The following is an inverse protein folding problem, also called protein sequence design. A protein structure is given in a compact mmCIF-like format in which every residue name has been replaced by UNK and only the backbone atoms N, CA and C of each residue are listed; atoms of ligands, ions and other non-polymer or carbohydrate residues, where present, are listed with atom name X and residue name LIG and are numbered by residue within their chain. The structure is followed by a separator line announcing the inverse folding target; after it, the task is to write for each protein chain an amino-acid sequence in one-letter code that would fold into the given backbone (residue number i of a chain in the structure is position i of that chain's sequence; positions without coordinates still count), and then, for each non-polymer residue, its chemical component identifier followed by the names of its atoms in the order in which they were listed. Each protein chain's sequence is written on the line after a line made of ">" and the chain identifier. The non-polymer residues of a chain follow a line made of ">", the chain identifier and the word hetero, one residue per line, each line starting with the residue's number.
data_IF_967780946207
#
_entry.id   IF_967780946207
#
_cell.length_a   1.000
_cell.length_b   1.000
_cell.length_c   1.000
_cell.angle_alpha   90.00
_cell.angle_beta   90.00
_cell.angle_gamma   90.00
#
_symmetry.space_group_name_H-M   'P 1'
#
loop_
_entity.id
_entity.type
_entity.pdbx_description
1 polymer ?
2 non-polymer ?
3 water ?
#
# COMPACT_ATOMS: atom_id res chain seq x y z
N UNK A 2 -19.66 -10.87 7.19
CA UNK A 2 -18.89 -11.69 6.20
C UNK A 2 -17.69 -10.92 5.64
N UNK A 3 -16.61 -11.66 5.36
CA UNK A 3 -15.32 -11.11 4.90
C UNK A 3 -15.42 -10.45 3.54
N UNK A 4 -15.00 -9.20 3.47
CA UNK A 4 -15.02 -8.47 2.21
C UNK A 4 -14.15 -9.28 1.24
N UNK A 5 -12.93 -9.62 1.67
CA UNK A 5 -12.03 -10.50 0.92
C UNK A 5 -11.35 -11.39 1.95
N UNK A 6 -10.85 -12.52 1.49
CA UNK A 6 -9.97 -13.43 2.21
C UNK A 6 -8.57 -13.21 1.69
N UNK A 7 -7.73 -12.64 2.53
CA UNK A 7 -6.35 -12.35 2.22
C UNK A 7 -5.49 -13.49 2.82
N UNK A 8 -4.72 -14.12 1.95
CA UNK A 8 -4.01 -15.33 2.31
C UNK A 8 -2.49 -15.17 2.11
N UNK A 9 -1.73 -15.23 3.21
CA UNK A 9 -0.27 -15.09 3.13
C UNK A 9 0.37 -16.44 3.30
N UNK A 10 1.12 -16.83 2.31
CA UNK A 10 1.80 -18.09 2.26
C UNK A 10 3.16 -17.91 2.89
N UNK A 11 3.42 -18.58 4.01
CA UNK A 11 4.74 -18.52 4.67
C UNK A 11 5.40 -17.14 4.83
N UNK A 12 4.65 -16.15 5.33
CA UNK A 12 5.23 -14.82 5.42
C UNK A 12 6.45 -14.78 6.33
N UNK A 13 7.40 -13.92 5.99
CA UNK A 13 8.75 -13.98 6.57
C UNK A 13 9.09 -12.86 7.53
N UNK A 14 8.65 -11.65 7.18
CA UNK A 14 9.11 -10.37 7.76
C UNK A 14 8.00 -9.86 8.72
N UNK A 15 8.26 -9.78 10.03
CA UNK A 15 7.14 -9.36 10.90
C UNK A 15 6.39 -8.07 10.55
N UNK A 16 7.09 -6.96 10.24
CA UNK A 16 6.34 -5.72 9.99
C UNK A 16 5.39 -5.79 8.83
N UNK A 17 5.72 -6.55 7.78
CA UNK A 17 4.78 -6.71 6.69
C UNK A 17 3.45 -7.34 7.16
N UNK A 18 3.53 -8.38 7.96
CA UNK A 18 2.35 -9.07 8.42
C UNK A 18 1.56 -8.13 9.37
N UNK A 19 2.28 -7.37 10.19
CA UNK A 19 1.66 -6.41 11.07
C UNK A 19 0.86 -5.37 10.33
N UNK A 20 1.48 -4.80 9.29
CA UNK A 20 0.79 -3.86 8.40
C UNK A 20 -0.47 -4.47 7.76
N UNK A 21 -0.40 -5.74 7.33
CA UNK A 21 -1.50 -6.43 6.70
C UNK A 21 -2.62 -6.71 7.66
N UNK A 22 -2.27 -7.02 8.92
CA UNK A 22 -3.30 -7.19 9.98
C UNK A 22 -4.13 -5.92 10.14
N UNK A 23 -3.44 -4.78 10.24
CA UNK A 23 -4.05 -3.48 10.35
C UNK A 23 -4.93 -3.19 9.12
N UNK A 24 -4.39 -3.46 7.94
CA UNK A 24 -5.12 -3.25 6.70
C UNK A 24 -6.41 -4.05 6.73
N UNK A 25 -6.32 -5.35 7.07
CA UNK A 25 -7.48 -6.22 7.00
C UNK A 25 -8.50 -5.78 7.99
N UNK A 26 -8.04 -5.36 9.17
CA UNK A 26 -8.99 -4.88 10.18
C UNK A 26 -9.72 -3.59 9.74
N UNK A 27 -8.99 -2.70 9.06
CA UNK A 27 -9.59 -1.44 8.57
C UNK A 27 -10.58 -1.59 7.41
N UNK A 28 -10.49 -2.70 6.68
CA UNK A 28 -11.24 -2.91 5.46
C UNK A 28 -12.25 -4.06 5.54
N UNK A 29 -12.34 -4.78 6.65
CA UNK A 29 -13.29 -5.86 6.74
C UNK A 29 -12.86 -7.14 6.08
N UNK A 30 -11.54 -7.33 5.88
CA UNK A 30 -11.03 -8.59 5.30
C UNK A 30 -10.69 -9.61 6.37
N UNK A 31 -10.81 -10.89 6.02
CA UNK A 31 -10.33 -11.98 6.85
C UNK A 31 -8.94 -12.36 6.42
N UNK A 32 -8.00 -12.31 7.37
CA UNK A 32 -6.61 -12.70 7.11
C UNK A 32 -6.45 -14.20 7.44
N UNK A 33 -5.75 -14.88 6.55
CA UNK A 33 -5.32 -16.27 6.69
C UNK A 33 -3.79 -16.31 6.60
N UNK A 34 -3.16 -17.06 7.51
CA UNK A 34 -1.72 -17.29 7.46
C UNK A 34 -1.42 -18.76 7.26
N UNK A 35 -0.63 -19.09 6.24
CA UNK A 35 -0.18 -20.45 6.04
C UNK A 35 1.21 -20.66 6.57
N UNK A 36 1.31 -21.57 7.53
CA UNK A 36 2.57 -21.98 8.16
C UNK A 36 3.45 -22.81 7.19
N UNK A 37 4.77 -22.89 7.45
CA UNK A 37 5.47 -22.17 8.53
C UNK A 37 5.68 -20.67 8.29
N UNK A 38 5.47 -19.89 9.33
CA UNK A 38 5.85 -18.50 9.32
C UNK A 38 7.35 -18.38 9.49
N UNK A 39 7.91 -17.26 9.02
CA UNK A 39 9.37 -17.02 9.15
C UNK A 39 9.72 -16.30 10.43
N UNK A 40 8.74 -16.10 11.30
CA UNK A 40 8.94 -15.44 12.60
C UNK A 40 8.08 -16.13 13.62
N UNK A 41 8.33 -15.95 14.91
CA UNK A 41 7.49 -16.66 15.88
C UNK A 41 6.32 -15.73 16.19
N UNK A 42 5.15 -16.34 16.27
CA UNK A 42 3.90 -15.65 16.58
C UNK A 42 3.89 -15.32 18.06
N UNK A 43 3.61 -14.07 18.38
CA UNK A 43 3.70 -13.61 19.75
C UNK A 43 2.76 -12.46 19.99
N UNK A 44 1.69 -12.76 20.72
CA UNK A 44 0.65 -11.84 21.14
C UNK A 44 1.26 -10.54 21.66
N UNK A 45 2.28 -10.71 22.51
CA UNK A 45 2.87 -9.56 23.20
C UNK A 45 3.59 -8.65 22.22
N UNK A 46 4.26 -9.22 21.24
CA UNK A 46 4.89 -8.41 20.21
C UNK A 46 3.89 -7.68 19.34
N UNK A 47 2.79 -8.34 19.00
CA UNK A 47 1.76 -7.69 18.21
C UNK A 47 1.17 -6.49 18.94
N UNK A 48 0.90 -6.64 20.25
CA UNK A 48 0.37 -5.51 21.01
C UNK A 48 1.38 -4.36 21.10
N UNK A 49 2.65 -4.70 21.28
CA UNK A 49 3.71 -3.69 21.39
C UNK A 49 3.84 -2.94 20.08
N UNK A 50 3.56 -3.63 18.97
CA UNK A 50 3.60 -2.99 17.65
C UNK A 50 2.39 -2.07 17.41
N UNK A 51 1.42 -2.04 18.34
CA UNK A 51 0.26 -1.15 18.25
C UNK A 51 -1.04 -1.81 17.79
N UNK A 52 -1.01 -3.13 17.65
CA UNK A 52 -2.19 -3.86 17.22
C UNK A 52 -3.08 -4.22 18.41
N UNK A 53 -4.36 -3.96 18.26
CA UNK A 53 -5.34 -4.28 19.28
C UNK A 53 -5.72 -5.77 19.18
N UNK A 54 -6.11 -6.36 20.31
CA UNK A 54 -6.50 -7.78 20.34
C UNK A 54 -7.44 -8.17 19.22
N UNK A 55 -8.46 -7.36 18.98
CA UNK A 55 -9.49 -7.81 18.03
C UNK A 55 -9.00 -7.73 16.58
N UNK A 56 -7.91 -7.02 16.35
CA UNK A 56 -7.26 -7.07 15.05
C UNK A 56 -6.59 -8.41 14.71
N UNK A 57 -6.05 -9.11 15.70
CA UNK A 57 -5.27 -10.33 15.41
C UNK A 57 -5.88 -11.61 15.98
N UNK A 58 -6.85 -11.48 16.90
CA UNK A 58 -7.36 -12.67 17.63
C UNK A 58 -8.02 -13.68 16.74
N UNK A 59 -8.57 -13.18 15.63
CA UNK A 59 -9.44 -13.96 14.77
C UNK A 59 -8.87 -14.25 13.40
N UNK A 60 -7.56 -14.14 13.31
CA UNK A 60 -6.82 -14.58 12.14
C UNK A 60 -6.90 -16.08 12.01
N UNK A 61 -7.10 -16.58 10.79
CA UNK A 61 -7.08 -18.05 10.57
C UNK A 61 -5.68 -18.53 10.32
N UNK A 62 -5.24 -19.56 11.05
CA UNK A 62 -3.91 -20.07 10.87
C UNK A 62 -4.05 -21.46 10.27
N UNK A 63 -3.35 -21.72 9.16
CA UNK A 63 -3.44 -23.01 8.48
C UNK A 63 -2.09 -23.73 8.53
N UNK A 64 -2.10 -25.05 8.77
CA UNK A 64 -0.84 -25.83 8.82
C UNK A 64 -0.03 -25.84 7.54
N UNK A 65 -0.75 -25.84 6.42
CA UNK A 65 -0.16 -25.95 5.09
C UNK A 65 -1.20 -25.58 4.07
N UNK A 66 -0.77 -25.49 2.82
CA UNK A 66 -1.61 -25.03 1.72
C UNK A 66 -2.81 -25.93 1.49
N UNK A 67 -2.60 -27.26 1.40
CA UNK A 67 -3.73 -28.14 1.20
C UNK A 67 -4.74 -28.06 2.37
N UNK A 68 -4.27 -27.81 3.59
CA UNK A 68 -5.19 -27.66 4.75
C UNK A 68 -6.03 -26.38 4.65
N UNK A 69 -5.42 -25.32 4.09
CA UNK A 69 -6.14 -24.09 3.77
C UNK A 69 -7.23 -24.39 2.76
N UNK A 70 -6.88 -25.11 1.70
CA UNK A 70 -7.88 -25.45 0.67
C UNK A 70 -9.03 -26.27 1.25
N UNK A 71 -8.69 -27.24 2.08
CA UNK A 71 -9.70 -28.10 2.67
C UNK A 71 -10.60 -27.29 3.61
N UNK A 72 -10.00 -26.47 4.47
CA UNK A 72 -10.72 -25.65 5.45
C UNK A 72 -11.72 -24.71 4.77
N UNK A 73 -11.33 -24.18 3.63
CA UNK A 73 -12.11 -23.18 2.95
C UNK A 73 -12.97 -23.75 1.83
N UNK A 74 -13.01 -25.07 1.71
CA UNK A 74 -13.80 -25.80 0.67
C UNK A 74 -13.46 -25.36 -0.74
N UNK A 75 -12.19 -25.13 -1.00
CA UNK A 75 -11.71 -24.75 -2.30
C UNK A 75 -11.27 -26.04 -3.01
N UNK A 76 -11.73 -26.20 -4.24
CA UNK A 76 -11.42 -27.37 -5.06
C UNK A 76 -9.91 -27.37 -5.35
N UNK A 77 -9.20 -28.37 -4.84
CA UNK A 77 -7.73 -28.40 -4.81
C UNK A 77 -7.07 -28.14 -6.18
N UNK A 78 -7.64 -28.80 -7.20
CA UNK A 78 -7.23 -28.61 -8.61
C UNK A 78 -7.60 -27.17 -9.09
N UNK A 79 -8.91 -26.91 -9.26
CA UNK A 79 -9.43 -25.63 -9.81
C UNK A 79 -10.21 -24.74 -8.76
N UNK A 80 -9.49 -24.09 -7.82
CA UNK A 80 -10.17 -23.47 -6.67
C UNK A 80 -11.00 -22.21 -7.01
N UNK A 81 -12.25 -22.22 -6.53
CA UNK A 81 -13.27 -21.20 -6.85
C UNK A 81 -12.92 -19.81 -6.35
N UNK A 82 -12.72 -18.85 -7.29
CA UNK A 82 -12.48 -17.47 -6.88
C UNK A 82 -11.22 -17.36 -5.98
N UNK A 83 -10.21 -18.18 -6.25
CA UNK A 83 -8.87 -17.97 -5.75
C UNK A 83 -7.99 -17.34 -6.80
N UNK A 84 -7.33 -16.25 -6.44
CA UNK A 84 -6.39 -15.57 -7.35
C UNK A 84 -5.05 -15.52 -6.65
N UNK A 85 -3.98 -15.81 -7.39
CA UNK A 85 -2.67 -15.70 -6.86
C UNK A 85 -2.08 -14.39 -7.36
N UNK A 86 -1.53 -13.63 -6.44
CA UNK A 86 -0.87 -12.37 -6.80
C UNK A 86 0.57 -12.71 -7.06
N UNK A 87 1.04 -12.45 -8.28
CA UNK A 87 2.38 -12.78 -8.63
C UNK A 87 2.90 -11.89 -9.76
N UNK A 88 4.19 -11.56 -9.69
CA UNK A 88 4.86 -10.78 -10.76
C UNK A 88 4.83 -11.61 -12.07
N UNK A 89 4.64 -12.91 -11.93
CA UNK A 89 4.57 -13.78 -13.11
C UNK A 89 3.17 -13.87 -13.73
N UNK A 90 2.22 -13.08 -13.25
CA UNK A 90 0.83 -13.16 -13.68
C UNK A 90 0.53 -12.43 -14.95
N UNK A 91 -0.75 -12.41 -15.29
CA UNK A 91 -1.18 -11.89 -16.59
C UNK A 91 -2.09 -10.67 -16.50
N UNK A 92 -3.35 -10.84 -16.05
CA UNK A 92 -4.17 -9.63 -15.90
C UNK A 92 -3.64 -8.69 -14.80
N UNK A 93 -3.80 -7.40 -14.99
CA UNK A 93 -3.61 -6.45 -13.92
C UNK A 93 -4.64 -6.69 -12.80
N UNK A 94 -4.30 -6.30 -11.58
CA UNK A 94 -5.20 -6.40 -10.44
C UNK A 94 -6.51 -5.65 -10.73
N UNK A 95 -6.46 -4.59 -11.53
CA UNK A 95 -7.63 -3.77 -11.84
C UNK A 95 -8.46 -4.33 -13.03
N UNK A 96 -7.97 -5.41 -13.64
CA UNK A 96 -8.58 -6.05 -14.81
C UNK A 96 -9.44 -7.22 -14.37
N UNK A 97 -9.36 -7.62 -13.10
CA UNK A 97 -10.18 -8.68 -12.54
C UNK A 97 -11.41 -8.02 -12.02
N UNK A 98 -12.54 -8.73 -12.09
CA UNK A 98 -13.76 -8.21 -11.50
C UNK A 98 -14.02 -8.99 -10.20
N UNK A 99 -13.80 -8.34 -9.08
CA UNK A 99 -13.81 -8.96 -7.76
C UNK A 99 -15.24 -9.23 -7.30
N UNK A 100 -15.37 -10.26 -6.46
CA UNK A 100 -16.62 -10.55 -5.73
C UNK A 100 -16.29 -10.62 -4.25
N UNK A 101 -17.27 -10.29 -3.41
CA UNK A 101 -17.10 -10.46 -2.00
C UNK A 101 -16.70 -11.90 -1.68
N UNK A 102 -15.83 -12.01 -0.70
CA UNK A 102 -15.30 -13.28 -0.23
C UNK A 102 -14.24 -13.92 -1.15
N UNK A 103 -13.83 -13.29 -2.25
CA UNK A 103 -12.75 -13.81 -3.06
C UNK A 103 -11.50 -14.08 -2.19
N UNK A 104 -10.70 -15.08 -2.58
CA UNK A 104 -9.47 -15.44 -1.93
C UNK A 104 -8.33 -14.87 -2.77
N UNK A 105 -7.46 -14.08 -2.11
CA UNK A 105 -6.33 -13.47 -2.74
C UNK A 105 -5.08 -14.00 -2.03
N UNK A 106 -4.23 -14.68 -2.77
CA UNK A 106 -3.09 -15.44 -2.25
C UNK A 106 -1.80 -14.75 -2.58
N UNK A 107 -1.00 -14.51 -1.55
CA UNK A 107 0.30 -13.85 -1.68
C UNK A 107 1.44 -14.74 -1.21
N UNK A 108 2.57 -14.67 -1.90
CA UNK A 108 3.76 -15.42 -1.53
C UNK A 108 4.67 -14.77 -0.50
N UNK A 109 5.69 -15.52 -0.10
CA UNK A 109 6.70 -15.07 0.87
C UNK A 109 7.63 -14.10 0.22
N UNK A 110 8.17 -13.24 1.06
CA UNK A 110 8.93 -12.06 0.61
C UNK A 110 10.16 -12.42 -0.22
N UNK A 111 10.82 -13.51 0.12
CA UNK A 111 12.06 -13.93 -0.57
C UNK A 111 11.75 -14.77 -1.79
N UNK A 112 10.92 -15.79 -1.64
CA UNK A 112 10.79 -16.81 -2.69
C UNK A 112 9.64 -16.58 -3.66
N UNK A 113 8.61 -15.85 -3.25
CA UNK A 113 7.33 -15.85 -3.93
C UNK A 113 6.65 -17.25 -3.88
N UNK A 114 5.52 -17.37 -4.57
CA UNK A 114 4.72 -18.59 -4.50
C UNK A 114 5.38 -19.77 -5.21
N UNK A 115 5.23 -20.96 -4.62
CA UNK A 115 5.85 -22.15 -5.24
C UNK A 115 5.26 -22.48 -6.60
N UNK A 116 6.10 -23.05 -7.43
CA UNK A 116 5.71 -23.39 -8.80
C UNK A 116 4.47 -24.30 -8.83
N UNK A 117 4.36 -25.27 -7.93
CA UNK A 117 3.21 -26.15 -8.01
C UNK A 117 1.86 -25.47 -7.77
N UNK A 118 1.85 -24.38 -7.01
CA UNK A 118 0.62 -23.62 -6.82
C UNK A 118 0.33 -22.81 -8.09
N UNK A 119 1.31 -22.08 -8.60
CA UNK A 119 1.07 -21.30 -9.83
C UNK A 119 0.79 -22.17 -11.05
N UNK A 120 1.49 -23.31 -11.20
CA UNK A 120 1.35 -24.11 -12.42
C UNK A 120 -0.04 -24.71 -12.49
N UNK A 121 -0.70 -24.86 -11.35
CA UNK A 121 -2.08 -25.40 -11.26
C UNK A 121 -3.17 -24.39 -11.52
N UNK A 122 -2.86 -23.10 -11.55
CA UNK A 122 -3.89 -22.10 -11.80
C UNK A 122 -3.90 -21.63 -13.25
N UNK A 123 -5.09 -21.36 -13.80
CA UNK A 123 -5.13 -20.74 -15.13
C UNK A 123 -4.56 -19.32 -15.10
N UNK A 124 -4.08 -18.90 -16.26
CA UNK A 124 -3.46 -17.60 -16.42
C UNK A 124 -4.36 -16.48 -15.87
N UNK A 125 -5.68 -16.60 -16.04
CA UNK A 125 -6.57 -15.52 -15.62
C UNK A 125 -6.76 -15.45 -14.10
N UNK A 126 -6.22 -16.42 -13.35
CA UNK A 126 -6.31 -16.39 -11.90
C UNK A 126 -4.96 -16.03 -11.28
N UNK A 127 -3.99 -15.63 -12.12
CA UNK A 127 -2.68 -15.16 -11.66
C UNK A 127 -2.56 -13.69 -12.06
N UNK A 128 -2.59 -12.84 -11.03
CA UNK A 128 -2.72 -11.40 -11.14
C UNK A 128 -1.38 -10.72 -10.93
N UNK A 129 -0.98 -9.89 -11.88
CA UNK A 129 0.21 -9.08 -11.78
C UNK A 129 -0.16 -7.60 -11.60
N UNK A 130 0.26 -7.05 -10.50
CA UNK A 130 0.17 -5.60 -10.26
C UNK A 130 1.21 -4.99 -11.18
N UNK A 131 0.79 -4.03 -12.02
CA UNK A 131 1.75 -3.44 -12.98
C UNK A 131 2.99 -2.81 -12.34
N UNK A 132 4.10 -2.92 -13.06
CA UNK A 132 5.38 -2.33 -12.67
C UNK A 132 6.13 -2.02 -13.94
N UNK A 133 7.01 -1.01 -13.90
CA UNK A 133 7.91 -0.76 -15.01
C UNK A 133 8.82 -1.94 -15.29
N UNK A 134 9.29 -2.04 -16.54
CA UNK A 134 10.28 -3.03 -16.91
C UNK A 134 11.49 -2.88 -15.95
N UNK A 135 12.10 -3.98 -15.62
CA UNK A 135 13.30 -4.04 -14.85
C UNK A 135 13.04 -3.90 -13.34
N UNK A 136 11.79 -3.69 -12.92
CA UNK A 136 11.50 -3.46 -11.50
C UNK A 136 11.76 -4.57 -10.47
N UNK A 137 12.10 -4.16 -9.25
CA UNK A 137 12.11 -5.05 -8.13
C UNK A 137 10.64 -5.22 -7.70
N UNK A 138 10.13 -6.47 -7.57
CA UNK A 138 8.83 -6.74 -6.99
C UNK A 138 8.40 -5.67 -6.00
N UNK A 139 7.12 -5.68 -5.65
CA UNK A 139 6.61 -4.74 -4.65
C UNK A 139 6.96 -5.24 -3.22
N UNK A 140 7.01 -4.35 -2.24
CA UNK A 140 6.84 -4.75 -0.83
C UNK A 140 5.54 -5.50 -0.66
N UNK A 141 5.59 -6.60 0.10
CA UNK A 141 4.42 -7.46 0.26
C UNK A 141 3.21 -6.72 0.82
N UNK A 142 3.41 -5.92 1.88
CA UNK A 142 2.26 -5.23 2.45
C UNK A 142 1.71 -4.16 1.50
N UNK A 143 2.55 -3.53 0.70
CA UNK A 143 2.05 -2.59 -0.32
C UNK A 143 1.26 -3.33 -1.35
N UNK A 144 1.73 -4.52 -1.75
CA UNK A 144 0.98 -5.31 -2.73
C UNK A 144 -0.40 -5.65 -2.24
N UNK A 145 -0.49 -6.15 -1.02
CA UNK A 145 -1.80 -6.49 -0.44
C UNK A 145 -2.70 -5.24 -0.41
N UNK A 146 -2.18 -4.12 0.07
CA UNK A 146 -2.96 -2.87 0.17
C UNK A 146 -3.56 -2.44 -1.15
N UNK A 147 -2.75 -2.49 -2.20
CA UNK A 147 -3.19 -2.10 -3.53
C UNK A 147 -4.34 -3.00 -4.05
N UNK A 148 -4.21 -4.30 -3.87
CA UNK A 148 -5.23 -5.21 -4.37
C UNK A 148 -6.51 -5.11 -3.55
N UNK A 149 -6.36 -5.03 -2.23
CA UNK A 149 -7.50 -4.88 -1.33
C UNK A 149 -8.31 -3.61 -1.61
N UNK A 150 -7.62 -2.49 -1.79
CA UNK A 150 -8.34 -1.24 -2.08
C UNK A 150 -8.94 -1.19 -3.49
N UNK A 151 -8.30 -1.83 -4.47
CA UNK A 151 -8.90 -1.96 -5.79
C UNK A 151 -10.19 -2.78 -5.75
N UNK A 152 -10.15 -3.94 -5.08
CA UNK A 152 -11.32 -4.77 -4.95
C UNK A 152 -12.44 -4.02 -4.22
N UNK A 153 -12.08 -3.31 -3.16
CA UNK A 153 -13.06 -2.61 -2.38
C UNK A 153 -13.71 -1.49 -3.18
N UNK A 154 -12.90 -0.79 -4.00
CA UNK A 154 -13.39 0.22 -4.89
C UNK A 154 -14.43 -0.39 -5.79
N UNK A 155 -14.09 -1.53 -6.40
CA UNK A 155 -15.01 -2.18 -7.37
C UNK A 155 -16.30 -2.55 -6.73
N UNK A 156 -16.22 -2.98 -5.48
CA UNK A 156 -17.39 -3.38 -4.71
C UNK A 156 -18.24 -2.21 -4.20
N UNK A 157 -17.75 -0.98 -4.34
CA UNK A 157 -18.45 0.24 -3.88
C UNK A 157 -18.23 0.52 -2.41
N UNK A 158 -17.10 0.05 -1.87
CA UNK A 158 -16.64 0.33 -0.52
C UNK A 158 -17.69 -0.06 0.52
N UNK A 159 -18.25 -1.26 0.39
CA UNK A 159 -19.23 -1.63 1.43
C UNK A 159 -18.59 -1.65 2.81
N UNK A 160 -19.30 -1.10 3.80
CA UNK A 160 -18.79 -1.05 5.15
C UNK A 160 -17.97 0.21 5.47
N UNK A 161 -17.59 1.02 4.46
CA UNK A 161 -16.82 2.24 4.68
C UNK A 161 -17.69 3.30 5.31
N UNK A 162 -17.10 4.08 6.21
CA UNK A 162 -17.77 5.24 6.78
C UNK A 162 -17.89 6.30 5.68
N UNK A 163 -19.09 6.85 5.50
CA UNK A 163 -19.32 7.84 4.44
C UNK A 163 -18.96 9.27 4.85
N UNK A 164 -18.28 10.00 3.96
CA UNK A 164 -18.17 11.48 4.02
C UNK A 164 -18.68 12.10 2.71
N UNK B 2 6.51 17.56 -16.76
CA UNK B 2 7.61 16.59 -17.03
C UNK B 2 7.49 15.21 -16.32
N UNK B 3 7.10 15.12 -15.04
CA UNK B 3 6.97 13.80 -14.38
C UNK B 3 5.62 13.19 -14.72
N UNK B 4 5.53 11.87 -14.73
CA UNK B 4 4.21 11.21 -14.84
C UNK B 4 3.31 11.51 -13.62
N UNK B 5 3.84 11.30 -12.42
CA UNK B 5 3.19 11.68 -11.15
C UNK B 5 4.29 12.09 -10.21
N UNK B 6 4.01 13.10 -9.38
CA UNK B 6 4.92 13.60 -8.37
C UNK B 6 4.43 13.19 -6.97
N UNK B 7 5.20 12.38 -6.29
CA UNK B 7 4.85 11.89 -4.95
C UNK B 7 5.70 12.71 -3.98
N UNK B 8 5.04 13.34 -2.99
CA UNK B 8 5.68 14.38 -2.17
C UNK B 8 5.46 13.99 -0.74
N UNK B 9 6.53 13.66 -0.04
CA UNK B 9 6.48 13.33 1.38
C UNK B 9 6.91 14.52 2.23
N UNK B 10 6.00 15.00 3.05
CA UNK B 10 6.24 16.13 3.96
C UNK B 10 6.72 15.56 5.31
N UNK B 11 7.94 15.88 5.66
CA UNK B 11 8.52 15.53 6.94
C UNK B 11 8.45 14.01 7.19
N UNK B 12 8.93 13.24 6.22
CA UNK B 12 9.00 11.79 6.38
C UNK B 12 9.68 11.37 7.71
N UNK B 13 9.05 10.48 8.47
CA UNK B 13 9.50 10.25 9.82
C UNK B 13 10.27 8.97 10.02
N UNK B 14 9.65 7.89 9.55
CA UNK B 14 9.92 6.52 9.96
C UNK B 14 10.69 5.95 8.79
N UNK B 15 11.98 5.68 8.99
CA UNK B 15 12.83 5.30 7.84
C UNK B 15 12.43 4.06 6.92
N UNK B 16 11.85 2.99 7.50
CA UNK B 16 11.42 1.92 6.58
C UNK B 16 10.25 2.33 5.69
N UNK B 17 9.36 3.20 6.15
CA UNK B 17 8.30 3.69 5.30
C UNK B 17 8.87 4.40 4.10
N UNK B 18 9.82 5.29 4.36
CA UNK B 18 10.41 6.03 3.26
C UNK B 18 11.10 5.08 2.27
N UNK B 19 11.79 4.10 2.80
CA UNK B 19 12.43 3.10 1.91
C UNK B 19 11.46 2.40 1.03
N UNK B 20 10.35 2.01 1.64
CA UNK B 20 9.34 1.31 0.85
C UNK B 20 8.72 2.23 -0.24
N UNK B 21 8.55 3.52 0.07
CA UNK B 21 8.07 4.47 -0.88
C UNK B 21 9.05 4.76 -2.04
N UNK B 22 10.33 4.76 -1.74
CA UNK B 22 11.34 4.95 -2.73
C UNK B 22 11.20 3.81 -3.76
N UNK B 23 11.08 2.59 -3.26
CA UNK B 23 10.94 1.42 -4.19
C UNK B 23 9.62 1.49 -4.96
N UNK B 24 8.52 1.88 -4.29
CA UNK B 24 7.25 2.08 -4.99
C UNK B 24 7.36 3.05 -6.13
N UNK B 25 7.99 4.21 -5.86
CA UNK B 25 8.14 5.23 -6.91
C UNK B 25 8.97 4.74 -8.10
N UNK B 26 10.02 3.99 -7.83
CA UNK B 26 10.87 3.47 -8.87
C UNK B 26 10.17 2.40 -9.72
N UNK B 27 9.39 1.57 -9.05
CA UNK B 27 8.57 0.56 -9.74
C UNK B 27 7.44 1.12 -10.64
N UNK B 28 6.94 2.33 -10.33
CA UNK B 28 5.76 2.87 -10.97
C UNK B 28 6.14 3.99 -11.89
N UNK B 29 7.40 4.43 -11.79
CA UNK B 29 7.85 5.55 -12.57
C UNK B 29 7.44 6.94 -12.10
N UNK B 30 7.25 7.12 -10.80
CA UNK B 30 6.89 8.42 -10.26
C UNK B 30 8.15 9.18 -9.83
N UNK B 31 8.06 10.49 -9.79
CA UNK B 31 9.10 11.33 -9.26
C UNK B 31 8.85 11.56 -7.78
N UNK B 32 9.81 11.19 -6.94
CA UNK B 32 9.70 11.40 -5.50
C UNK B 32 10.29 12.74 -5.07
N UNK B 33 9.57 13.42 -4.13
CA UNK B 33 10.06 14.65 -3.52
C UNK B 33 10.03 14.42 -1.99
N UNK B 34 11.06 14.91 -1.28
CA UNK B 34 11.11 14.82 0.16
C UNK B 34 11.30 16.22 0.71
N UNK B 35 10.38 16.62 1.57
CA UNK B 35 10.44 17.96 2.16
C UNK B 35 10.93 17.87 3.61
N UNK B 36 12.02 18.61 3.86
CA UNK B 36 12.64 18.67 5.18
C UNK B 36 11.80 19.42 6.21
N UNK B 37 12.01 19.16 7.51
CA UNK B 37 13.02 18.28 8.06
C UNK B 37 12.64 16.82 8.02
N UNK B 38 13.62 15.99 7.67
CA UNK B 38 13.49 14.56 7.72
C UNK B 38 13.58 14.10 9.21
N UNK B 39 12.81 13.06 9.53
CA UNK B 39 12.77 12.47 10.84
C UNK B 39 13.86 11.44 11.09
N UNK B 40 14.74 11.22 10.12
CA UNK B 40 15.80 10.26 10.19
C UNK B 40 16.98 10.82 9.40
N UNK B 41 18.15 10.19 9.54
CA UNK B 41 19.38 10.63 8.87
C UNK B 41 19.48 10.03 7.47
N UNK B 42 19.67 10.88 6.48
CA UNK B 42 19.67 10.47 5.08
C UNK B 42 21.09 10.05 4.80
N UNK B 43 21.25 8.80 4.42
CA UNK B 43 22.53 8.28 4.14
C UNK B 43 22.46 7.23 3.04
N UNK B 44 23.19 7.47 1.95
CA UNK B 44 23.17 6.57 0.78
C UNK B 44 23.60 5.14 1.21
N UNK B 45 24.56 5.06 2.12
CA UNK B 45 25.03 3.74 2.59
C UNK B 45 23.95 2.99 3.40
N UNK B 46 23.17 3.70 4.22
CA UNK B 46 22.03 3.07 4.90
C UNK B 46 20.92 2.66 3.95
N UNK B 47 20.66 3.49 2.92
CA UNK B 47 19.66 3.12 1.89
C UNK B 47 20.08 1.82 1.19
N UNK B 48 21.35 1.72 0.84
CA UNK B 48 21.85 0.51 0.18
C UNK B 48 21.77 -0.72 1.12
N UNK B 49 22.18 -0.53 2.36
CA UNK B 49 22.13 -1.63 3.36
C UNK B 49 20.68 -2.07 3.53
N UNK B 50 19.74 -1.11 3.39
CA UNK B 50 18.31 -1.43 3.43
C UNK B 50 17.77 -2.16 2.17
N UNK B 51 18.59 -2.36 1.15
CA UNK B 51 18.10 -3.03 -0.05
C UNK B 51 17.77 -2.15 -1.24
N UNK B 52 17.98 -0.85 -1.12
CA UNK B 52 17.67 0.04 -2.25
C UNK B 52 18.88 0.17 -3.15
N UNK B 53 18.63 0.28 -4.44
CA UNK B 53 19.69 0.46 -5.42
C UNK B 53 19.79 1.95 -5.76
N UNK B 54 21.00 2.38 -6.10
CA UNK B 54 21.25 3.78 -6.38
C UNK B 54 20.28 4.42 -7.35
N UNK B 55 19.94 3.74 -8.44
CA UNK B 55 19.06 4.40 -9.44
C UNK B 55 17.68 4.74 -8.86
N UNK B 56 17.30 4.04 -7.82
CA UNK B 56 16.00 4.29 -7.14
C UNK B 56 15.96 5.59 -6.36
N UNK B 57 17.09 6.02 -5.82
CA UNK B 57 17.12 7.25 -5.01
C UNK B 57 17.94 8.40 -5.56
N UNK B 58 18.69 8.15 -6.61
CA UNK B 58 19.65 9.15 -7.12
C UNK B 58 18.97 10.44 -7.56
N UNK B 59 17.76 10.32 -8.09
CA UNK B 59 17.04 11.46 -8.70
C UNK B 59 15.89 12.00 -7.86
N UNK B 60 15.84 11.63 -6.58
CA UNK B 60 14.87 12.21 -5.68
C UNK B 60 15.07 13.70 -5.57
N UNK B 61 13.98 14.46 -5.49
CA UNK B 61 14.09 15.91 -5.30
C UNK B 61 13.93 16.25 -3.86
N UNK B 62 14.96 16.88 -3.28
CA UNK B 62 14.98 17.25 -1.88
C UNK B 62 14.68 18.75 -1.74
N UNK B 63 13.76 19.07 -0.83
CA UNK B 63 13.34 20.47 -0.65
C UNK B 63 13.51 20.89 0.78
N UNK B 64 13.97 22.13 0.96
CA UNK B 64 14.26 22.60 2.31
C UNK B 64 13.02 22.81 3.21
N UNK B 65 11.91 23.20 2.62
CA UNK B 65 10.67 23.39 3.35
C UNK B 65 9.53 23.46 2.33
N UNK B 66 8.31 23.59 2.77
CA UNK B 66 7.16 23.51 1.81
C UNK B 66 7.22 24.65 0.79
N UNK B 67 7.57 25.85 1.26
CA UNK B 67 7.67 26.97 0.31
C UNK B 67 8.74 26.72 -0.75
N UNK B 68 9.87 26.13 -0.36
CA UNK B 68 10.90 25.80 -1.34
C UNK B 68 10.41 24.81 -2.38
N UNK B 69 9.61 23.82 -1.94
CA UNK B 69 8.92 22.86 -2.82
C UNK B 69 8.03 23.65 -3.79
N UNK B 70 7.14 24.47 -3.26
CA UNK B 70 6.25 25.28 -4.13
C UNK B 70 7.03 26.09 -5.19
N UNK B 71 8.12 26.72 -4.77
CA UNK B 71 8.93 27.54 -5.66
C UNK B 71 9.62 26.71 -6.73
N UNK B 72 10.17 25.56 -6.33
CA UNK B 72 10.84 24.64 -7.28
C UNK B 72 9.85 24.19 -8.34
N UNK B 73 8.63 23.91 -7.90
CA UNK B 73 7.61 23.41 -8.82
C UNK B 73 6.73 24.47 -9.46
N UNK B 74 7.00 25.73 -9.18
CA UNK B 74 6.23 26.82 -9.74
C UNK B 74 4.74 26.70 -9.41
N UNK B 75 4.46 26.33 -8.17
CA UNK B 75 3.09 26.24 -7.65
C UNK B 75 2.79 27.50 -6.81
N UNK B 76 1.56 27.98 -6.94
CA UNK B 76 1.13 29.22 -6.28
C UNK B 76 0.65 28.88 -4.86
N UNK B 77 1.33 29.38 -3.82
CA UNK B 77 0.96 29.03 -2.45
C UNK B 77 -0.46 29.36 -2.11
N UNK B 78 -1.07 30.31 -2.82
CA UNK B 78 -2.45 30.70 -2.47
C UNK B 78 -3.48 29.62 -2.78
N UNK B 79 -3.16 28.75 -3.74
CA UNK B 79 -3.95 27.60 -4.10
C UNK B 79 -3.18 26.73 -5.10
N UNK B 80 -2.33 25.83 -4.60
CA UNK B 80 -1.45 25.01 -5.48
C UNK B 80 -2.29 24.20 -6.47
N UNK B 81 -1.99 24.33 -7.77
CA UNK B 81 -2.75 23.63 -8.83
C UNK B 81 -2.35 22.17 -8.92
N UNK B 82 -3.35 21.30 -9.06
CA UNK B 82 -3.20 19.89 -9.28
C UNK B 82 -2.36 19.24 -8.18
N UNK B 83 -2.53 19.73 -6.96
CA UNK B 83 -1.93 19.09 -5.80
C UNK B 83 -3.03 18.52 -4.93
N UNK B 84 -2.92 17.23 -4.62
CA UNK B 84 -3.94 16.49 -3.87
C UNK B 84 -3.23 16.05 -2.59
N UNK B 85 -3.80 16.42 -1.46
CA UNK B 85 -3.23 16.10 -0.15
C UNK B 85 -4.06 15.03 0.54
N UNK B 86 -3.39 13.99 0.99
CA UNK B 86 -4.08 12.91 1.76
C UNK B 86 -4.25 13.35 3.17
N UNK B 87 -5.48 13.33 3.65
CA UNK B 87 -5.77 13.77 4.99
C UNK B 87 -7.10 13.17 5.46
N UNK B 88 -7.19 12.80 6.73
CA UNK B 88 -8.46 12.30 7.29
C UNK B 88 -9.49 13.44 7.27
N UNK B 89 -9.02 14.68 7.14
CA UNK B 89 -9.91 15.84 6.97
C UNK B 89 -10.44 16.07 5.55
N UNK B 90 -10.13 15.15 4.64
CA UNK B 90 -10.52 15.27 3.26
C UNK B 90 -11.96 14.93 2.99
N UNK B 91 -12.39 15.21 1.77
CA UNK B 91 -13.76 15.08 1.38
C UNK B 91 -13.87 13.93 0.36
N UNK B 92 -13.40 14.11 -0.87
CA UNK B 92 -13.55 12.95 -1.77
C UNK B 92 -12.65 11.80 -1.37
N UNK B 93 -13.11 10.59 -1.66
CA UNK B 93 -12.20 9.44 -1.67
C UNK B 93 -11.11 9.63 -2.72
N UNK B 94 -9.96 9.01 -2.47
CA UNK B 94 -8.87 9.06 -3.40
C UNK B 94 -9.26 8.61 -4.81
N UNK B 95 -10.28 7.75 -4.88
CA UNK B 95 -10.72 7.23 -6.17
C UNK B 95 -11.84 8.06 -6.80
N UNK B 96 -12.23 9.11 -6.14
CA UNK B 96 -13.38 9.92 -6.59
C UNK B 96 -12.90 11.18 -7.29
N UNK B 97 -11.60 11.39 -7.43
CA UNK B 97 -11.09 12.53 -8.17
C UNK B 97 -10.49 11.97 -9.44
N UNK B 98 -10.28 12.83 -10.41
CA UNK B 98 -9.77 12.44 -11.69
C UNK B 98 -8.35 13.00 -11.85
N UNK B 99 -7.38 12.11 -11.91
CA UNK B 99 -5.95 12.45 -11.95
C UNK B 99 -5.49 12.76 -13.39
N UNK B 100 -4.43 13.54 -13.47
CA UNK B 100 -3.77 13.93 -14.73
C UNK B 100 -2.28 13.78 -14.59
N UNK B 101 -1.62 13.58 -15.74
CA UNK B 101 -0.17 13.55 -15.74
C UNK B 101 0.41 14.80 -15.07
N UNK B 102 1.48 14.55 -14.31
CA UNK B 102 2.26 15.51 -13.53
C UNK B 102 1.57 16.03 -12.28
N UNK B 103 0.47 15.41 -11.89
CA UNK B 103 -0.21 15.79 -10.63
C UNK B 103 0.76 15.61 -9.47
N UNK B 104 0.53 16.39 -8.42
CA UNK B 104 1.27 16.25 -7.13
C UNK B 104 0.39 15.56 -6.11
N UNK B 105 0.91 14.51 -5.51
CA UNK B 105 0.20 13.75 -4.45
C UNK B 105 1.04 13.95 -3.20
N UNK B 106 0.46 14.65 -2.22
CA UNK B 106 1.13 15.06 -0.98
C UNK B 106 0.70 14.28 0.24
N UNK B 107 1.68 13.79 0.98
CA UNK B 107 1.47 12.93 2.16
C UNK B 107 2.25 13.44 3.36
N UNK B 108 1.57 13.55 4.49
CA UNK B 108 2.26 13.97 5.70
C UNK B 108 2.69 12.74 6.47
N UNK B 109 3.27 12.96 7.62
CA UNK B 109 3.69 11.75 8.43
C UNK B 109 2.54 10.82 8.87
N UNK B 110 2.86 9.55 9.17
CA UNK B 110 1.86 8.52 9.33
C UNK B 110 0.81 8.92 10.37
N UNK B 111 1.32 9.48 11.46
CA UNK B 111 0.56 9.86 12.65
C UNK B 111 -0.02 11.30 12.61
N UNK B 112 0.90 12.27 12.49
CA UNK B 112 0.58 13.72 12.54
C UNK B 112 -0.25 14.22 11.32
N UNK B 113 0.06 13.70 10.15
CA UNK B 113 -0.55 14.23 8.93
C UNK B 113 -0.03 15.64 8.61
N UNK B 114 -0.83 16.45 7.91
CA UNK B 114 -0.35 17.70 7.33
C UNK B 114 -0.78 18.91 8.14
N UNK B 115 0.04 19.97 8.16
CA UNK B 115 -0.32 21.15 8.93
C UNK B 115 -1.42 22.00 8.25
N UNK B 116 -2.11 22.77 9.07
CA UNK B 116 -3.17 23.65 8.57
C UNK B 116 -2.67 24.65 7.54
N UNK B 117 -1.47 25.17 7.67
CA UNK B 117 -0.96 26.12 6.64
C UNK B 117 -0.92 25.51 5.24
N UNK B 118 -0.77 24.19 5.17
CA UNK B 118 -0.81 23.49 3.89
C UNK B 118 -2.27 23.21 3.46
N UNK B 119 -3.06 22.64 4.37
CA UNK B 119 -4.41 22.17 4.02
C UNK B 119 -5.41 23.35 3.75
N UNK B 120 -5.25 24.43 4.48
CA UNK B 120 -6.10 25.63 4.33
C UNK B 120 -6.03 26.26 2.93
N UNK B 121 -4.89 26.10 2.25
CA UNK B 121 -4.70 26.60 0.87
C UNK B 121 -5.35 25.72 -0.20
N UNK B 122 -5.83 24.52 0.16
CA UNK B 122 -6.41 23.59 -0.78
C UNK B 122 -7.93 23.55 -0.65
N UNK B 123 -8.65 23.56 -1.77
CA UNK B 123 -10.07 23.35 -1.73
C UNK B 123 -10.43 21.92 -1.35
N UNK B 124 -11.66 21.75 -0.89
CA UNK B 124 -12.13 20.45 -0.41
C UNK B 124 -11.85 19.34 -1.44
N UNK B 125 -12.01 19.62 -2.72
CA UNK B 125 -11.87 18.55 -3.72
C UNK B 125 -10.41 18.18 -4.01
N UNK B 126 -9.47 18.88 -3.38
CA UNK B 126 -8.03 18.56 -3.49
C UNK B 126 -7.51 17.92 -2.22
N UNK B 127 -8.40 17.64 -1.30
CA UNK B 127 -8.05 16.95 -0.05
C UNK B 127 -8.76 15.60 -0.03
N UNK B 128 -7.97 14.57 -0.25
CA UNK B 128 -8.47 13.23 -0.48
C UNK B 128 -8.34 12.39 0.79
N UNK B 129 -9.23 11.42 0.93
CA UNK B 129 -9.23 10.51 2.06
C UNK B 129 -9.21 9.06 1.50
N UNK B 130 -8.59 8.14 2.21
CA UNK B 130 -8.71 6.71 1.88
C UNK B 130 -9.87 6.14 2.67
N UNK B 131 -10.85 5.55 2.01
CA UNK B 131 -11.96 5.04 2.80
C UNK B 131 -11.55 4.03 3.84
N UNK B 132 -12.25 4.02 4.98
CA UNK B 132 -12.08 2.99 6.02
C UNK B 132 -13.37 2.71 6.77
N UNK B 133 -13.43 1.54 7.41
CA UNK B 133 -14.57 1.20 8.24
C UNK B 133 -14.60 2.11 9.47
N UNK B 134 -15.75 2.21 10.11
CA UNK B 134 -15.84 2.84 11.42
C UNK B 134 -14.84 2.21 12.40
N UNK B 135 -14.27 3.06 13.26
CA UNK B 135 -13.35 2.65 14.34
C UNK B 135 -12.10 1.99 13.77
N UNK B 136 -11.66 2.52 12.63
CA UNK B 136 -10.41 2.06 12.04
C UNK B 136 -9.23 2.73 12.74
N UNK B 137 -8.05 2.17 12.54
CA UNK B 137 -6.83 2.72 13.10
C UNK B 137 -5.93 3.14 11.98
N UNK B 138 -4.83 3.86 12.30
CA UNK B 138 -3.93 4.41 11.28
C UNK B 138 -3.37 3.33 10.36
N UNK B 139 -3.47 3.59 9.08
CA UNK B 139 -2.86 2.74 8.07
C UNK B 139 -1.38 3.03 7.95
N UNK B 140 -0.60 2.02 7.65
CA UNK B 140 0.83 2.25 7.43
C UNK B 140 0.99 3.28 6.29
N UNK B 141 1.93 4.22 6.44
CA UNK B 141 2.02 5.30 5.46
C UNK B 141 2.43 4.79 4.10
N UNK B 142 3.41 3.91 4.02
CA UNK B 142 3.80 3.33 2.69
C UNK B 142 2.60 2.67 1.98
N UNK B 143 1.82 1.91 2.75
CA UNK B 143 0.60 1.26 2.20
C UNK B 143 -0.39 2.28 1.67
N UNK B 144 -0.65 3.36 2.42
CA UNK B 144 -1.49 4.44 1.95
C UNK B 144 -0.99 5.10 0.67
N UNK B 145 0.30 5.41 0.64
CA UNK B 145 0.86 6.01 -0.55
C UNK B 145 0.71 5.05 -1.76
N UNK B 146 0.96 3.77 -1.53
CA UNK B 146 0.81 2.79 -2.58
C UNK B 146 -0.60 2.78 -3.15
N UNK B 147 -1.59 2.81 -2.27
CA UNK B 147 -3.00 2.84 -2.71
C UNK B 147 -3.30 4.05 -3.61
N UNK B 148 -2.86 5.23 -3.17
CA UNK B 148 -3.16 6.44 -3.88
C UNK B 148 -2.40 6.45 -5.22
N UNK B 149 -1.12 6.13 -5.16
CA UNK B 149 -0.32 6.03 -6.38
C UNK B 149 -0.89 5.07 -7.41
N UNK B 150 -1.26 3.85 -7.01
CA UNK B 150 -1.77 2.91 -7.96
C UNK B 150 -3.14 3.29 -8.54
N UNK B 151 -3.98 3.98 -7.75
CA UNK B 151 -5.29 4.48 -8.26
C UNK B 151 -5.05 5.55 -9.32
N UNK B 152 -4.14 6.48 -9.04
CA UNK B 152 -3.83 7.54 -10.01
C UNK B 152 -3.18 6.96 -11.23
N UNK B 153 -2.21 6.06 -11.01
CA UNK B 153 -1.56 5.44 -12.17
C UNK B 153 -2.51 4.56 -13.01
N UNK B 154 -3.44 3.85 -12.36
CA UNK B 154 -4.49 3.15 -13.09
C UNK B 154 -5.30 4.11 -13.97
N UNK B 155 -5.73 5.23 -13.40
CA UNK B 155 -6.52 6.22 -14.17
C UNK B 155 -5.76 6.72 -15.42
N UNK B 156 -4.45 6.86 -15.30
CA UNK B 156 -3.62 7.27 -16.45
C UNK B 156 -3.40 6.19 -17.49
N UNK B 157 -3.78 4.95 -17.19
CA UNK B 157 -3.60 3.82 -18.11
C UNK B 157 -2.30 3.06 -17.91
N UNK B 158 -1.77 3.15 -16.71
CA UNK B 158 -0.47 2.55 -16.35
C UNK B 158 0.62 2.84 -17.39
N UNK B 159 0.76 4.11 -17.80
CA UNK B 159 1.82 4.39 -18.80
C UNK B 159 3.20 4.01 -18.23
N UNK B 160 4.00 3.37 -19.08
CA UNK B 160 5.34 2.94 -18.70
C UNK B 160 5.37 1.52 -18.15
N UNK B 161 4.22 0.93 -17.84
CA UNK B 161 4.19 -0.40 -17.27
C UNK B 161 4.58 -1.39 -18.30
N UNK B 162 5.30 -2.42 -17.89
CA UNK B 162 5.69 -3.48 -18.77
C UNK B 162 4.45 -4.20 -19.41
#
# INVERSE_FOLDING_TARGET
>A
SNAMLNIVLFEPEIPPNTGNIIRLCANTGCQLHLIKPLGFTWDDKRLRRAGLDYHEFADIKHHHDYQAFLDSEKLDSTQPARLFALTTKGTPAHSAVSYQANDYLLFGPETRGLPAYILDALPAQQKIRIPMQADSRSMNLSNAVSVVVYEAWRQLGYPGALLKE
>B
SNAMLNIVLFEPEIPPNTGNIIRLCANTGCQLHLIKPLGFTWDDKRLRRAGLDYHEFADIKHHHDYQAFLDSEKLDSTQPARLFALTTKGTPAHSAVSYQANDYLLFGPETRGLPAYILDALPAQQKIRIPMQADSRSMNLSNAVSVVVYEAWRQLGYPGALLKE
#
